data_IF_083757269381
#
_entry.id   IF_083757269381
#
_cell.length_a   1.000
_cell.length_b   1.000
_cell.length_c   1.000
_cell.angle_alpha   90.00
_cell.angle_beta   90.00
_cell.angle_gamma   90.00
#
_symmetry.space_group_name_H-M   'P 1'
#
loop_
_entity.id
_entity.type
_entity.pdbx_description
1 polymer ?
#
# COMPACT_ATOMS: atom_id res chain seq x y z
N UNK A 1 -0.70 -15.40 -10.72
CA UNK A 1 -0.24 -15.19 -11.87
C UNK A 1 0.42 -13.74 -11.07
N UNK A 2 1.85 -14.18 -10.77
CA UNK A 2 2.68 -13.13 -10.33
C UNK A 2 2.34 -11.79 -10.36
N UNK A 3 2.29 -10.85 -10.10
CA UNK A 3 2.13 -9.33 -10.28
C UNK A 3 3.48 -8.75 -10.17
N UNK A 4 4.34 -9.12 -8.81
CA UNK A 4 5.32 -8.40 -8.39
C UNK A 4 6.11 -9.73 -7.49
N UNK A 5 7.39 -9.24 -8.42
CA UNK A 5 8.53 -10.80 -7.84
C UNK A 5 10.10 -9.72 -7.65
N UNK A 6 10.36 -10.20 -6.18
CA UNK A 6 11.22 -10.03 -5.65
C UNK A 6 12.84 -10.39 -5.59
N UNK A 7 14.21 -10.35 -6.08
CA UNK A 7 14.95 -11.15 -5.71
C UNK A 7 16.14 -10.93 -5.64
N UNK A 8 16.64 -11.69 -4.49
CA UNK A 8 17.91 -11.23 -4.03
C UNK A 8 18.14 -10.09 -3.54
N UNK A 9 17.06 -9.35 -3.64
CA UNK A 9 16.77 -7.73 -3.27
C UNK A 9 17.74 -7.70 -1.91
N UNK A 10 18.74 -6.76 -1.45
CA UNK A 10 19.52 -5.49 -0.85
C UNK A 10 18.77 -4.13 -0.49
N UNK A 11 19.08 -3.98 -0.01
CA UNK A 11 18.33 -2.05 0.29
C UNK A 11 19.58 -1.57 1.75
N UNK A 12 20.32 -0.54 1.50
CA UNK A 12 21.09 0.17 2.14
C UNK A 12 20.76 1.69 2.46
N UNK A 13 20.74 2.11 3.45
CA UNK A 13 20.44 3.54 3.88
C UNK A 13 21.99 3.84 3.85
N UNK A 14 23.07 4.47 3.39
CA UNK A 14 24.28 5.04 3.64
C UNK A 14 24.98 3.62 3.83
N UNK A 15 25.23 3.21 4.95
CA UNK A 15 25.73 1.54 5.68
C UNK A 15 25.10 0.94 6.67
N UNK A 16 24.01 1.20 6.52
CA UNK A 16 22.80 0.59 7.33
C UNK A 16 22.23 -0.24 6.19
N UNK A 17 22.63 -1.37 6.41
CA UNK A 17 21.50 -2.83 5.67
C UNK A 17 20.49 -2.93 5.85
N UNK A 18 19.42 -2.30 4.99
CA UNK A 18 18.27 -2.43 6.14
C UNK A 18 17.28 -3.17 5.59
N UNK A 19 17.23 -4.13 4.00
CA UNK A 19 16.43 -5.38 3.70
C UNK A 19 17.93 -5.76 3.11
N UNK A 20 17.98 -7.24 3.35
CA UNK A 20 18.71 -8.33 3.69
C UNK A 20 18.24 -9.56 2.50
N UNK A 21 18.72 -9.52 1.50
CA UNK A 21 18.13 -11.11 0.92
C UNK A 21 16.68 -11.22 0.18
N UNK A 22 16.35 -10.10 0.19
CA UNK A 22 14.31 -10.26 0.58
C UNK A 22 13.77 -11.08 -0.98
N UNK A 23 13.60 -12.16 -1.00
CA UNK A 23 12.87 -13.26 -2.19
C UNK A 23 11.20 -13.29 -1.75
N UNK A 24 10.33 -12.87 -2.83
CA UNK A 24 8.98 -13.17 -2.40
C UNK A 24 8.16 -12.73 -3.95
N UNK A 25 7.12 -13.16 -3.78
CA UNK A 25 6.32 -13.08 -4.84
C UNK A 25 5.13 -12.92 -4.85
N UNK A 26 4.35 -11.69 -5.06
CA UNK A 26 3.49 -11.26 -5.10
C UNK A 26 2.00 -11.27 -5.96
N UNK A 27 0.93 -12.13 -5.47
CA UNK A 27 -0.11 -12.46 -7.09
C UNK A 27 -0.86 -11.01 -7.10
N UNK A 28 -1.30 -11.36 -8.34
CA UNK A 28 -2.32 -10.08 -8.88
C UNK A 28 -4.07 -10.58 -8.27
N UNK A 29 -4.37 -9.36 -7.89
CA UNK A 29 -5.57 -9.23 -7.09
C UNK A 29 -6.00 -10.24 -5.59
N UNK A 30 -5.14 -9.86 -4.97
CA UNK A 30 -4.85 -10.29 -3.82
C UNK A 30 -4.46 -9.86 -2.69
N UNK A 31 -4.36 -9.61 -1.36
CA UNK A 31 -4.41 -8.82 -0.40
C UNK A 31 -2.78 -9.71 -0.03
N UNK A 32 -1.90 -8.93 0.14
CA UNK A 32 -0.96 -9.60 1.04
C UNK A 32 0.19 -8.25 2.02
N UNK A 33 -0.38 -8.69 3.24
CA UNK A 33 0.39 -8.28 4.30
C UNK A 33 1.64 -8.39 4.58
N UNK A 34 2.43 -7.46 5.18
CA UNK A 34 3.30 -7.53 5.65
C UNK A 34 3.08 -6.84 7.57
N UNK A 35 3.97 -8.32 8.06
CA UNK A 35 4.19 -8.14 9.38
C UNK A 35 5.05 -8.18 10.00
N UNK A 36 5.10 -7.78 11.21
CA UNK A 36 6.57 -7.89 12.01
C UNK A 36 7.00 -6.77 13.06
N UNK A 37 7.89 -6.41 13.84
CA UNK A 37 8.59 -5.61 14.85
C UNK A 37 8.34 -3.75 14.11
N UNK A 38 8.53 -2.66 14.51
CA UNK A 38 8.21 -1.68 14.18
C UNK A 38 10.28 -1.66 13.77
N UNK A 39 10.48 -1.40 12.72
CA UNK A 39 11.89 -1.13 11.97
C UNK A 39 12.56 -2.44 11.29
N UNK A 40 11.50 -3.17 11.20
CA UNK A 40 12.07 -4.34 10.67
C UNK A 40 11.84 -4.47 9.44
N UNK A 41 12.02 -3.45 8.51
CA UNK A 41 12.03 -3.00 6.34
C UNK A 41 10.90 -2.88 6.15
N UNK A 42 9.45 -3.39 6.81
CA UNK A 42 8.30 -3.45 5.89
C UNK A 42 7.97 -2.80 5.10
N UNK A 43 8.46 -0.87 5.54
CA UNK A 43 7.73 0.16 4.96
C UNK A 43 8.84 0.39 3.80
N UNK A 44 10.09 0.07 4.13
CA UNK A 44 11.19 0.33 3.25
C UNK A 44 11.00 -0.78 2.24
N UNK A 45 10.43 -2.09 2.18
CA UNK A 45 10.22 -2.69 0.94
C UNK A 45 8.77 -1.99 0.09
N UNK A 46 7.77 -1.91 0.79
CA UNK A 46 7.12 -1.24 0.54
C UNK A 46 6.99 -0.33 -0.34
N UNK A 47 8.03 0.89 0.13
CA UNK A 47 7.99 2.01 -0.75
C UNK A 47 9.23 1.78 -1.62
N UNK A 48 9.91 0.46 -1.57
CA UNK A 48 10.50 0.00 -2.84
C UNK A 48 10.08 -0.17 -4.13
N UNK A 49 8.69 -1.06 -4.34
CA UNK A 49 7.70 -1.47 -4.88
C UNK A 49 7.45 -0.14 -6.18
N UNK A 50 7.31 1.44 -5.69
CA UNK A 50 7.20 2.07 -6.56
C UNK A 50 8.10 3.50 -6.25
N UNK A 51 9.93 3.06 -5.87
CA UNK A 51 10.34 3.52 -6.11
C UNK A 51 10.83 5.06 -5.21
N UNK A 52 10.08 4.97 -4.11
CA UNK A 52 9.45 5.87 -2.99
C UNK A 52 10.93 6.04 -2.07
N UNK A 53 11.51 5.26 -2.38
CA UNK A 53 13.81 4.91 -1.86
C UNK A 53 13.88 5.36 -2.15
N UNK A 54 13.94 5.98 -3.52
CA UNK A 54 14.96 7.11 -4.90
C UNK A 54 14.92 8.61 -4.06
N UNK A 55 14.16 8.77 -3.33
CA UNK A 55 14.10 9.79 -2.62
C UNK A 55 14.81 10.50 -1.49
N UNK A 56 15.49 8.89 -0.66
CA UNK A 56 16.31 8.67 0.20
C UNK A 56 17.78 9.29 0.09
N UNK A 57 18.63 10.26 0.38
CA UNK A 57 20.23 10.47 -0.27
C UNK A 57 20.50 9.69 0.48
N UNK A 58 21.60 8.89 -0.38
CA UNK A 58 22.39 7.53 0.18
C UNK A 58 21.58 6.15 0.40
N UNK A 59 20.29 6.37 -0.47
CA UNK A 59 19.79 4.75 -0.43
C UNK A 59 20.32 4.44 -1.64
N UNK A 60 20.54 2.69 -1.84
CA UNK A 60 21.15 2.00 -2.57
C UNK A 60 20.39 0.84 -2.49
N UNK A 61 19.97 0.09 -3.91
CA UNK A 61 19.62 -1.06 -4.14
C UNK A 61 20.22 -1.70 -5.26
N UNK A 62 20.22 -3.23 -4.47
CA UNK A 62 20.68 -4.40 -5.47
C UNK A 62 19.91 -4.97 -5.78
N UNK A 63 20.11 -6.39 -6.46
CA UNK A 63 18.85 -7.35 -6.66
C UNK A 63 17.85 -7.11 -7.76
N UNK A 64 16.66 -7.66 -7.86
CA UNK A 64 15.51 -7.42 -9.18
C UNK A 64 14.37 -7.20 -8.37
N UNK A 65 13.79 -6.41 -8.86
CA UNK A 65 12.09 -6.43 -8.56
C UNK A 65 11.92 -6.33 -10.09
N UNK A 66 10.64 -7.16 -10.15
CA UNK A 66 9.48 -7.30 -11.35
C UNK A 66 8.32 -6.87 -11.11
N UNK A 67 7.80 -5.65 -11.87
CA UNK A 67 6.30 -5.60 -11.98
C UNK A 67 5.53 -6.25 -13.26
N UNK A 68 5.24 -7.14 -13.65
CA UNK A 68 4.59 -7.71 -14.73
C UNK A 68 5.83 -8.18 -15.55
N UNK A 69 7.20 -8.81 -14.97
CA UNK A 69 8.34 -9.39 -15.51
C UNK A 69 9.00 -8.01 -16.37
N UNK A 70 8.47 -6.56 -15.67
CA UNK A 70 9.55 -5.65 -15.74
C UNK A 70 10.47 -5.00 -14.75
N UNK A 71 11.51 -4.93 -14.85
CA UNK A 71 12.26 -4.79 -13.85
C UNK A 71 12.63 -3.05 -13.43
N UNK A 72 11.68 -3.28 -12.61
CA UNK A 72 11.64 -1.44 -11.83
C UNK A 72 12.89 -0.53 -11.55
N UNK A 73 14.05 -1.20 -11.35
CA UNK A 73 15.51 -0.72 -10.91
C UNK A 73 15.75 -0.65 -12.20
N UNK A 74 15.24 -1.59 -13.74
CA UNK A 74 16.05 -1.27 -14.84
C UNK A 74 16.15 0.60 -15.58
N UNK A 75 17.82 0.87 -16.02
CA UNK A 75 17.80 1.72 -16.23
C UNK A 75 17.09 2.48 -17.13
N UNK A 76 15.76 2.23 -17.85
CA UNK A 76 15.07 2.51 -18.66
C UNK A 76 13.63 2.94 -18.67
N UNK A 77 13.55 2.15 -16.83
CA UNK A 77 12.05 2.68 -16.27
C UNK A 77 11.98 4.25 -16.19
N UNK A 78 10.38 4.49 -16.80
CA UNK A 78 10.22 5.92 -16.73
C UNK A 78 9.16 5.10 -14.86
N UNK A 79 9.94 6.11 -14.35
CA UNK A 79 9.41 6.45 -12.82
C UNK A 79 8.13 7.59 -12.87
N UNK A 80 7.39 7.82 -13.67
CA UNK A 80 6.32 8.83 -13.23
C UNK A 80 5.21 7.62 -13.76
N UNK A 81 5.45 6.80 -15.01
CA UNK A 81 4.44 5.49 -15.37
C UNK A 81 4.46 5.09 -14.55
N UNK A 82 5.71 4.25 -13.49
CA UNK A 82 5.82 3.49 -12.40
C UNK A 82 4.75 4.01 -11.53
N UNK A 83 4.80 5.12 -10.82
CA UNK A 83 4.28 5.56 -9.72
C UNK A 83 2.37 5.87 -10.01
N UNK A 84 2.17 5.71 -11.53
CA UNK A 84 0.93 6.01 -12.01
C UNK A 84 0.42 4.31 -12.11
N UNK A 85 1.22 3.34 -11.82
CA UNK A 85 0.66 1.84 -12.39
C UNK A 85 0.60 1.55 -10.78
N UNK A 86 1.45 1.99 -9.68
CA UNK A 86 1.14 1.80 -8.08
C UNK A 86 1.66 2.65 -7.14
N UNK A 87 -0.01 2.70 -7.18
CA UNK A 87 -0.43 3.71 -5.92
C UNK A 87 0.22 3.36 -4.78
N UNK A 88 -0.22 4.91 -3.74
CA UNK A 88 0.50 4.66 -2.58
C UNK A 88 -0.78 5.53 -1.39
N UNK A 89 -1.08 4.71 -0.67
CA UNK A 89 -1.31 5.67 0.72
C UNK A 89 -0.55 5.12 2.21
N UNK A 90 -0.54 6.60 2.16
CA UNK A 90 0.45 6.61 3.49
C UNK A 90 -0.17 6.82 5.05
N UNK A 91 0.28 5.67 6.28
CA UNK A 91 0.23 5.65 7.61
C UNK A 91 -0.25 6.98 8.07
N UNK A 92 -0.36 8.11 7.55
CA UNK A 92 -0.91 9.70 8.27
C UNK A 92 -1.79 10.03 7.09
N UNK A 93 -3.18 9.97 7.04
CA UNK A 93 -4.19 10.88 6.44
C UNK A 93 -3.22 12.25 6.00
N UNK A 94 -3.10 12.37 4.26
CA UNK A 94 -1.91 13.67 3.32
C UNK A 94 -2.94 14.30 2.62
N UNK A 95 -4.47 14.50 3.07
CA UNK A 95 -5.11 15.25 1.68
C UNK A 95 -4.50 16.65 1.41
N UNK A 96 -4.47 16.96 -0.15
CA UNK A 96 -3.77 18.18 -0.48
C UNK A 96 -4.98 18.89 0.19
N UNK A 97 -4.58 20.74 0.60
CA UNK A 97 -4.72 22.10 1.19
C UNK A 97 -5.71 22.02 0.08
N UNK A 98 -6.81 21.42 -0.50
CA UNK A 98 -7.53 22.11 -1.66
C UNK A 98 -9.20 21.59 -1.51
N UNK A 99 -10.00 21.73 -2.47
CA UNK A 99 -11.43 20.37 -1.96
C UNK A 99 -11.41 19.47 -2.13
N UNK A 100 -12.64 18.50 -1.41
CA UNK A 100 -12.77 17.49 -1.67
C UNK A 100 -12.38 17.00 -3.51
N UNK A 101 -12.94 17.69 -4.75
CA UNK A 101 -13.36 17.34 -5.76
C UNK A 101 -11.59 17.45 -5.98
N UNK A 102 -11.07 17.87 -5.66
CA UNK A 102 -10.01 18.75 -6.33
C UNK A 102 -8.67 17.85 -6.01
N UNK A 103 -9.16 17.27 -5.34
CA UNK A 103 -7.95 16.14 -3.93
C UNK A 103 -7.78 14.94 -5.27
N UNK A 104 -9.47 14.35 -5.63
CA UNK A 104 -9.21 13.47 -6.62
C UNK A 104 -8.82 13.81 -8.19
N UNK A 105 -9.22 14.98 -8.76
CA UNK A 105 -8.93 15.15 -9.63
C UNK A 105 -7.53 15.56 -10.13
N UNK A 106 -6.88 15.93 -9.08
CA UNK A 106 -5.45 16.39 -9.24
C UNK A 106 -4.78 15.38 -10.42
N UNK A 107 -4.66 13.71 -9.86
CA UNK A 107 -4.07 12.96 -10.81
C UNK A 107 -4.37 12.63 -11.88
N UNK A 108 -5.79 12.60 -12.56
CA UNK A 108 -6.48 12.68 -14.09
C UNK A 108 -5.71 13.98 -14.39
N UNK A 109 -6.17 15.16 -13.92
CA UNK A 109 -5.32 16.60 -14.45
C UNK A 109 -4.38 16.56 -15.10
N UNK A 110 -3.31 16.16 -13.96
CA UNK A 110 -2.14 15.81 -14.26
C UNK A 110 -1.68 14.68 -15.33
N UNK A 111 -2.34 13.81 -15.39
CA UNK A 111 -1.94 12.82 -16.98
C UNK A 111 -2.88 12.71 -17.93
N UNK A 112 -3.40 14.65 -18.13
CA UNK A 112 -3.70 15.14 -19.15
C UNK A 112 -5.65 15.04 -19.12
N UNK A 113 -6.36 14.40 -18.16
CA UNK A 113 -7.76 14.69 -18.80
C UNK A 113 -7.85 15.79 -18.77
N UNK A 114 -8.70 16.44 -19.62
CA UNK A 114 -9.11 18.09 -19.51
C UNK A 114 -10.38 18.27 -19.69
N UNK A 115 -11.33 16.67 -19.76
CA UNK A 115 -13.09 17.46 -20.13
C UNK A 115 -13.31 17.47 -18.58
N UNK A 116 -14.30 18.26 -18.42
CA UNK A 116 -15.16 18.14 -16.89
C UNK A 116 -16.17 17.23 -16.65
N UNK A 117 -17.09 17.16 -17.67
CA UNK A 117 -17.66 15.59 -17.62
C UNK A 117 -16.38 14.56 -16.91
N UNK A 118 -15.74 14.03 -17.60
CA UNK A 118 -14.54 12.63 -17.78
C UNK A 118 -14.04 13.28 -15.96
N UNK A 119 -13.75 14.06 -15.77
CA UNK A 119 -13.54 14.02 -14.27
C UNK A 119 -14.82 14.12 -13.28
N UNK A 120 -15.56 14.64 -13.27
CA UNK A 120 -16.94 14.51 -12.60
C UNK A 120 -17.19 12.89 -12.33
N UNK A 121 -17.44 12.34 -13.28
CA UNK A 121 -17.56 10.85 -13.85
C UNK A 121 -16.12 10.01 -12.97
N UNK A 122 -15.09 10.35 -12.68
CA UNK A 122 -13.75 10.03 -12.41
C UNK A 122 -13.90 10.32 -10.85
N UNK A 123 -14.19 11.32 -10.34
CA UNK A 123 -14.24 11.77 -8.55
C UNK A 123 -15.56 11.26 -8.10
N UNK A 124 -16.72 11.30 -8.78
CA UNK A 124 -18.14 9.98 -8.26
C UNK A 124 -17.06 8.79 -8.46
N UNK A 125 -16.86 7.94 -9.70
CA UNK A 125 -16.55 6.78 -9.16
C UNK A 125 -15.00 6.38 -8.25
N UNK A 126 -14.43 7.22 -7.94
CA UNK A 126 -13.44 6.63 -7.12
C UNK A 126 -13.77 6.72 -5.89
N UNK A 127 -14.84 8.23 -5.13
CA UNK A 127 -14.98 8.17 -4.21
C UNK A 127 -16.15 6.89 -3.70
N UNK A 128 -16.81 6.58 -4.64
CA UNK A 128 -18.05 5.71 -4.97
C UNK A 128 -16.85 3.92 -4.29
N UNK A 129 -15.83 4.15 -4.93
CA UNK A 129 -14.84 2.71 -4.75
C UNK A 129 -14.29 3.26 -3.33
N UNK A 130 -14.05 4.26 -2.39
CA UNK A 130 -13.40 4.32 -1.40
C UNK A 130 -14.21 4.57 -0.25
N UNK A 131 -15.92 4.22 -0.66
CA UNK A 131 -17.14 3.79 0.19
C UNK A 131 -17.09 5.49 1.06
N UNK A 132 -17.07 6.70 0.11
CA UNK A 132 -17.03 7.93 1.28
C UNK A 132 -17.89 8.84 0.16
N UNK A 133 -18.83 8.40 -0.91
CA UNK A 133 -19.76 9.05 -1.74
C UNK A 133 -20.59 9.11 -1.04
N UNK A 134 -21.34 8.98 -0.49
CA UNK A 134 -22.52 9.32 0.33
C UNK A 134 -22.21 10.56 1.49
N UNK A 135 -21.19 10.34 2.03
CA UNK A 135 -21.20 11.00 2.96
C UNK A 135 -20.21 12.46 2.27
N UNK A 136 -20.00 12.91 1.49
CA UNK A 136 -19.41 14.12 0.98
C UNK A 136 -20.14 14.40 -0.56
N UNK A 137 -20.89 13.97 -1.18
CA UNK A 137 -21.52 14.44 -2.48
C UNK A 137 -21.89 16.04 -2.27
N UNK A 138 -22.79 16.23 -1.46
CA UNK A 138 -23.55 17.74 -1.00
C UNK A 138 -21.85 18.57 -1.17
N UNK A 139 -21.06 17.92 -0.84
CA UNK A 139 -19.79 18.96 -0.22
C UNK A 139 -18.42 19.15 -0.67
N UNK A 140 -18.29 18.68 -2.11
CA UNK A 140 -17.49 18.69 -2.77
C UNK A 140 -16.21 19.44 -3.03
N UNK A 141 -16.88 20.43 -3.33
CA UNK A 141 -15.88 22.08 -3.13
C UNK A 141 -15.49 22.67 -1.79
N UNK A 142 -15.69 22.04 -0.51
CA UNK A 142 -15.54 22.24 0.91
C UNK A 142 -14.21 21.50 1.34
N UNK A 143 -13.32 22.20 1.71
CA UNK A 143 -11.90 21.81 1.68
C UNK A 143 -11.86 20.45 2.37
N UNK A 144 -10.79 19.11 1.95
CA UNK A 144 -10.95 18.48 2.58
C UNK A 144 -10.18 18.19 3.94
N UNK A 145 -9.53 18.93 4.50
CA UNK A 145 -9.11 19.35 5.84
C UNK A 145 -9.94 19.20 6.88
N UNK A 146 -11.05 19.40 6.13
CA UNK A 146 -11.85 19.60 7.20
C UNK A 146 -13.20 18.08 7.58
N UNK A 147 -12.31 17.32 7.26
CA UNK A 147 -13.03 16.39 7.41
C UNK A 147 -12.18 15.37 8.39
N UNK A 148 -12.95 14.08 8.83
CA UNK A 148 -12.56 13.64 9.90
C UNK A 148 -11.51 12.54 9.43
N UNK A 149 -10.61 12.05 10.37
CA UNK A 149 -8.91 11.01 10.11
C UNK A 149 -9.70 9.48 9.11
N UNK A 150 -11.13 9.30 9.49
CA UNK A 150 -11.17 8.19 8.25
C UNK A 150 -11.62 8.36 7.20
N UNK A 151 -12.36 9.88 7.29
CA UNK A 151 -12.83 10.52 5.56
C UNK A 151 -11.72 10.81 4.97
N UNK A 152 -10.82 11.36 5.98
CA UNK A 152 -9.22 11.51 5.02
C UNK A 152 -8.94 10.53 4.24
N UNK A 153 -8.44 9.46 5.39
CA UNK A 153 -8.17 8.15 4.77
C UNK A 153 -8.62 7.77 3.44
N UNK A 154 -9.91 7.62 3.48
CA UNK A 154 -10.65 7.14 2.75
C UNK A 154 -10.86 8.04 1.20
N UNK A 155 -10.54 9.35 1.35
CA UNK A 155 -10.49 10.01 0.47
C UNK A 155 -8.67 9.85 -0.20
N UNK A 156 -7.97 9.80 0.35
CA UNK A 156 -6.76 9.38 0.14
C UNK A 156 -6.94 8.09 -0.62
N UNK A 157 -7.29 7.34 -0.43
CA UNK A 157 -7.53 5.96 -0.96
C UNK A 157 -8.20 6.25 -2.24
N UNK A 158 -9.36 6.86 -2.51
CA UNK A 158 -10.11 7.49 -3.66
C UNK A 158 -9.19 8.29 -4.72
N UNK A 159 -8.56 9.12 -3.89
CA UNK A 159 -7.64 9.78 -4.97
C UNK A 159 -6.10 8.46 -5.65
N UNK A 160 -5.79 8.00 -4.57
CA UNK A 160 -5.03 6.98 -5.70
C UNK A 160 -5.24 6.10 -6.46
N UNK A 161 -7.09 5.98 -6.73
CA UNK A 161 -8.07 5.07 -7.48
C UNK A 161 -8.08 5.33 -9.09
N UNK A 162 -8.17 7.27 -7.91
CA UNK A 162 -8.41 7.83 -9.42
C UNK A 162 -7.68 8.23 -10.53
N UNK A 163 -6.48 7.46 -10.35
CA UNK A 163 -5.20 7.25 -11.68
C UNK A 163 -5.35 5.97 -12.16
N UNK A 164 -6.63 4.81 -11.87
CA UNK A 164 -6.38 3.61 -11.82
C UNK A 164 -5.25 2.37 -11.95
N UNK A 165 -4.53 3.09 -11.05
CA UNK A 165 -3.34 1.82 -10.89
C UNK A 165 -3.92 0.47 -10.45
N UNK A 166 -2.63 -0.30 -10.66
CA UNK A 166 -2.77 -2.04 -11.17
C UNK A 166 -2.73 -2.39 -9.49
N UNK A 167 -1.32 -1.55 -8.83
CA UNK A 167 -1.05 -1.98 -7.30
C UNK A 167 -1.32 -0.80 -6.45
N UNK A 168 -2.63 -1.06 -4.96
CA UNK A 168 -2.18 -0.18 -4.24
C UNK A 168 -1.20 -0.46 -2.93
N UNK A 169 -0.82 0.04 -2.81
CA UNK A 169 -0.23 -0.04 -1.42
C UNK A 169 -0.04 0.75 -0.61
N UNK A 170 -0.54 0.24 0.85
CA UNK A 170 -1.21 0.74 2.11
C UNK A 170 -0.33 0.68 3.20
N UNK A 171 0.57 2.18 3.59
CA UNK A 171 1.46 1.73 4.56
C UNK A 171 1.18 2.52 5.88
N UNK A 172 0.70 0.98 7.14
CA UNK A 172 -0.14 1.24 8.00
C UNK A 172 -1.89 1.87 8.39
N UNK A 173 -2.68 1.72 7.08
CA UNK A 173 -3.61 2.56 6.67
C UNK A 173 -4.45 2.87 7.72
N UNK A 174 -4.64 1.90 9.02
CA UNK A 174 -5.27 2.43 10.26
C UNK A 174 -5.08 2.91 11.75
N UNK A 175 -3.44 2.71 11.55
CA UNK A 175 -2.73 2.99 12.81
C UNK A 175 -3.16 4.03 13.71
N UNK A 176 -3.93 5.55 12.82
CA UNK A 176 -4.09 6.47 13.65
C UNK A 176 -5.76 6.48 13.72
N UNK A 177 -6.55 5.13 13.25
CA UNK A 177 -7.92 5.73 13.33
C UNK A 177 -8.83 4.49 14.77
N UNK A 178 -9.96 4.93 14.24
CA UNK A 178 -10.89 4.76 15.38
C UNK A 178 -11.51 3.33 15.01
N UNK A 179 -12.35 2.42 15.82
CA UNK A 179 -12.16 1.40 15.43
C UNK A 179 -13.60 0.82 14.16
N UNK A 180 -14.56 2.26 13.84
CA UNK A 180 -15.37 1.93 13.31
C UNK A 180 -14.70 2.44 11.70
N UNK A 181 -13.82 3.08 12.06
CA UNK A 181 -12.72 3.50 10.87
C UNK A 181 -12.22 2.67 10.00
N UNK A 182 -11.58 2.00 10.86
CA UNK A 182 -10.72 0.91 10.64
C UNK A 182 -11.34 -0.06 9.64
N UNK A 183 -12.87 -0.52 10.56
CA UNK A 183 -13.82 -1.39 9.76
C UNK A 183 -13.84 -0.95 8.26
N UNK A 184 -14.09 0.02 8.29
CA UNK A 184 -14.34 0.38 6.90
C UNK A 184 -13.58 0.38 5.96
N UNK A 185 -12.23 0.54 6.37
CA UNK A 185 -10.94 0.77 5.47
C UNK A 185 -10.59 -0.91 5.08
N UNK A 186 -11.20 -1.81 6.00
CA UNK A 186 -10.59 -3.39 5.95
C UNK A 186 -11.65 -4.18 4.95
N UNK A 187 -13.13 -3.41 5.25
CA UNK A 187 -13.85 -4.06 4.02
C UNK A 187 -13.77 -3.50 2.43
N UNK A 188 -12.97 -2.19 2.93
CA UNK A 188 -12.94 -1.72 1.53
C UNK A 188 -11.91 -2.18 1.07
N UNK A 189 -10.54 -2.80 1.54
CA UNK A 189 -9.22 -3.46 1.18
C UNK A 189 -10.02 -5.04 0.32
N UNK A 190 -10.50 -5.40 1.33
CA UNK A 190 -11.54 -6.78 0.72
C UNK A 190 -12.23 -6.42 -0.48
N UNK A 191 -12.75 -5.52 -0.68
CA UNK A 191 -13.55 -5.13 -1.89
C UNK A 191 -12.89 -5.00 -3.15
N UNK A 192 -11.80 -4.09 -3.06
CA UNK A 192 -10.85 -3.38 -3.90
C UNK A 192 -9.78 -4.52 -4.51
N UNK A 193 -9.25 -5.75 -3.73
CA UNK A 193 -8.54 -7.10 -4.16
C UNK A 193 -9.27 -7.80 -5.39
N UNK A 194 -10.56 -7.17 -5.77
CA UNK A 194 -11.31 -8.04 -7.02
C UNK A 194 -10.61 -7.56 -8.71
N UNK A 195 -10.29 -6.16 -7.99
CA UNK A 195 -9.74 -5.32 -9.43
C UNK A 195 -8.13 -5.02 -9.05
N UNK A 196 -7.45 -4.93 -7.71
CA UNK A 196 -6.52 -4.40 -7.92
C UNK A 196 -5.54 -5.41 -6.89
N UNK A 197 -3.91 -5.63 -7.09
CA UNK A 197 -3.31 -5.70 -6.51
C UNK A 197 -3.25 -5.15 -5.13
N UNK A 198 -2.94 -5.22 -4.08
CA UNK A 198 -3.05 -4.66 -2.82
C UNK A 198 -1.55 -5.25 -1.66
N UNK A 199 -0.80 -4.50 -1.37
CA UNK A 199 0.58 -4.80 -0.53
C UNK A 199 -0.17 -3.70 0.58
N UNK A 200 -0.12 -4.01 1.95
CA UNK A 200 -0.45 -3.60 3.54
C UNK A 200 0.65 -3.49 4.21
N UNK A 201 1.04 -2.84 4.43
CA UNK A 201 1.72 -2.92 5.91
C UNK A 201 1.25 -2.37 6.98
N UNK A 202 1.14 -3.68 8.09
CA UNK A 202 -0.04 -3.56 9.33
C UNK A 202 0.94 -4.26 10.57
N UNK A 203 0.53 -3.49 11.66
CA UNK A 203 1.27 -4.00 12.80
C UNK A 203 -0.12 -4.65 13.94
N UNK A 204 -1.20 -4.78 13.38
CA UNK A 204 -2.18 -5.42 13.46
C UNK A 204 -2.69 -6.70 13.07
N UNK A 205 -1.83 -8.09 14.00
CA UNK A 205 -2.24 -8.68 13.72
C UNK A 205 -3.37 -9.87 13.41
N UNK A 206 -4.20 -9.31 13.66
CA UNK A 206 -5.66 -9.28 14.09
C UNK A 206 -6.43 -8.95 12.35
N UNK A 207 -5.81 -8.17 12.32
CA UNK A 207 -6.25 -7.29 10.91
C UNK A 207 -5.76 -8.18 9.73
N UNK A 208 -4.33 -8.17 9.73
CA UNK A 208 -3.72 -9.37 8.81
C UNK A 208 -4.80 -10.37 8.78
N UNK A 209 -4.71 -11.05 9.82
CA UNK A 209 -5.41 -12.68 9.26
C UNK A 209 -6.69 -12.68 8.94
N UNK A 210 -7.28 -11.06 9.12
CA UNK A 210 -9.00 -10.94 8.58
C UNK A 210 -8.99 -10.61 7.45
N UNK A 211 -8.01 -10.04 6.54
CA UNK A 211 -8.30 -9.52 5.28
C UNK A 211 -7.16 -10.04 4.14
N UNK A 212 -6.00 -10.25 4.73
CA UNK A 212 -4.74 -10.91 3.66
C UNK A 212 -5.13 -12.20 2.79
N UNK A 213 -5.06 -12.52 1.87
CA UNK A 213 -4.70 -14.12 1.52
C UNK A 213 -3.32 -14.29 1.57
N UNK A 214 -2.37 -13.83 1.31
CA UNK A 214 -0.89 -13.76 2.16
C UNK A 214 -0.17 -12.75 2.88
N UNK A 215 0.60 -13.71 3.84
CA UNK A 215 1.38 -13.18 4.65
C UNK A 215 2.93 -12.91 4.90
N UNK A 216 3.66 -12.03 4.91
CA UNK A 216 4.89 -11.94 4.78
C UNK A 216 5.55 -11.72 6.40
N UNK A 217 6.11 -12.47 6.65
CA UNK A 217 6.41 -12.16 8.40
C UNK A 217 8.14 -11.55 8.62
N UNK A 218 8.32 -10.01 8.89
CA UNK A 218 9.46 -9.60 8.57
C UNK A 218 10.05 -9.24 10.02
N UNK A 219 11.23 -10.01 9.94
CA UNK A 219 12.24 -9.13 11.25
C UNK A 219 13.64 -9.25 10.82
N UNK A 220 14.27 -7.72 11.38
CA UNK A 220 15.88 -7.62 10.95
C UNK A 220 16.85 -7.38 9.74
N UNK A 221 15.03 -7.10 8.72
CA UNK A 221 15.63 -6.56 7.27
C UNK A 221 15.57 -7.36 6.45
N UNK A 222 14.64 -8.70 7.00
CA UNK A 222 14.71 -10.04 6.46
C UNK A 222 12.62 -11.00 6.58
N UNK A 223 12.74 -11.63 5.55
CA UNK A 223 11.19 -12.33 4.97
C UNK A 223 11.63 -13.27 5.67
N UNK A 224 10.93 -13.48 6.57
CA UNK A 224 11.64 -14.81 7.53
C UNK A 224 10.41 -16.10 7.46
N UNK A 225 9.42 -16.16 6.85
CA UNK A 225 8.01 -16.19 6.41
C UNK A 225 7.58 -15.83 5.43
N UNK A 226 7.06 -16.55 4.39
CA UNK A 226 5.86 -15.67 3.09
C UNK A 226 5.35 -17.25 2.76
N UNK A 227 3.46 -16.79 2.96
CA UNK A 227 3.04 -18.04 2.30
C UNK A 227 1.19 -17.66 2.65
N UNK A 228 0.23 -18.50 2.51
CA UNK A 228 -0.91 -18.22 2.90
C UNK A 228 -1.08 -17.36 4.57
N UNK A 229 -1.99 -16.86 4.63
CA UNK A 229 -2.15 -16.32 6.19
C UNK A 229 -2.38 -17.27 6.98
N UNK A 230 -3.60 -17.79 6.27
CA UNK A 230 -4.10 -19.09 7.17
C UNK A 230 -2.90 -20.28 7.99
N UNK A 231 -2.25 -20.44 7.19
CA UNK A 231 -0.83 -21.32 7.55
C UNK A 231 -0.31 -20.81 8.22
N UNK A 232 0.48 -18.66 7.79
CA UNK A 232 1.42 -18.04 8.76
C UNK A 232 0.43 -18.46 10.31
N UNK A 233 -0.72 -18.08 10.32
CA UNK A 233 -1.34 -17.32 11.77
C UNK A 233 -1.35 -18.80 12.77
N UNK A 234 -1.84 -20.03 11.71
CA UNK A 234 -2.01 -21.48 12.55
C UNK A 234 -1.22 -22.27 12.73
N UNK A 235 -0.25 -22.52 11.69
CA UNK A 235 0.73 -23.11 11.94
C UNK A 235 2.10 -22.66 11.09
N UNK A 236 2.66 -21.87 12.11
CA UNK A 236 4.13 -21.29 11.27
C UNK A 236 5.35 -22.33 11.29
N UNK A 237 5.82 -22.25 10.32
CA UNK A 237 6.89 -23.33 10.00
C UNK A 237 8.37 -22.49 10.46
N UNK A 238 8.50 -21.46 10.72
CA UNK A 238 9.43 -20.86 11.75
C UNK A 238 9.05 -20.46 12.91
N UNK A 239 10.08 -20.61 13.92
CA UNK A 239 9.86 -20.31 15.28
C UNK A 239 9.55 -19.22 16.17
N UNK A 240 10.68 -18.38 14.93
CA UNK A 240 10.54 -16.55 15.12
C UNK A 240 9.29 -16.33 14.60
N UNK A 241 7.83 -16.74 13.94
CA UNK A 241 6.90 -16.42 13.43
C UNK A 241 6.26 -16.69 14.57
N UNK A 242 6.22 -17.84 14.97
CA UNK A 242 5.37 -18.59 15.68
C UNK A 242 5.39 -17.57 17.02
N UNK A 243 6.74 -17.71 17.98
CA UNK A 243 7.13 -16.75 18.95
C UNK A 243 6.56 -15.40 19.01
N UNK A 244 6.29 -14.63 17.75
CA UNK A 244 6.12 -13.37 17.53
C UNK A 244 4.69 -12.98 17.28
N UNK A 245 3.83 -14.12 16.90
CA UNK A 245 2.13 -14.33 16.57
C UNK A 245 1.97 -14.88 17.51
N UNK A 246 2.08 -15.24 18.91
CA UNK A 246 2.19 -16.10 20.00
C UNK A 246 2.12 -15.03 21.18
N UNK A 247 2.89 -13.86 21.09
CA UNK A 247 3.25 -12.34 21.82
C UNK A 247 4.63 -12.74 22.82
N UNK A 248 5.22 -13.97 22.63
CA UNK A 248 6.29 -14.34 23.51
C UNK A 248 7.69 -13.69 22.61
N UNK A 249 7.61 -12.54 21.62
CA UNK A 249 8.30 -12.17 21.29
C UNK A 249 9.35 -11.58 22.01
N UNK A 250 10.58 -11.88 22.51
CA UNK A 250 11.04 -10.34 23.50
C UNK A 250 12.63 -10.62 23.65
#
# INVERSE_FOLDING_TARGET
>A
MSKIDVSNMDLYYGDFHALKNINLSIDANEVTAFIGPSGCGKSTLLKSINRMNDLVPGCRITGEMLLDGENIYGGKMDVNGLRKRVGMVFQKPNPFPMSIYDNIAYGPRTHGVRSKAKLDDIVEQSLRQAAIWDEVKDRLKKSALGMSGGQQQRLCIARALAVQPEVLLMDEPTSALDPISTSKIEDLAVELKKNYTIVMVTHNMQQAARISDKTAFFLLGEVVEYGETEQIFSMPKDKRTEDYITGRFG
#
